data_IF_041803080438
#
_entry.id   IF_041803080438
#
_cell.length_a   1.000
_cell.length_b   1.000
_cell.length_c   1.000
_cell.angle_alpha   90.00
_cell.angle_beta   90.00
_cell.angle_gamma   90.00
#
_symmetry.space_group_name_H-M   'P 1'
#
loop_
_entity.id
_entity.type
_entity.pdbx_description
1 polymer ?
#
# COMPACT_ATOMS: atom_id res chain seq x y z
N UNK A 1 3.67 13.45 -13.72
CA UNK A 1 3.62 12.58 -14.73
C UNK A 1 4.70 11.51 -14.37
N UNK A 2 4.84 10.73 -13.51
CA UNK A 2 5.82 10.09 -12.95
C UNK A 2 5.33 8.50 -12.21
N UNK A 3 4.87 8.06 -12.57
CA UNK A 3 3.82 7.13 -12.01
C UNK A 3 5.08 6.14 -12.17
N UNK A 4 4.95 5.37 -13.64
CA UNK A 4 5.88 3.90 -14.10
C UNK A 4 6.99 4.00 -13.26
N UNK A 5 7.90 5.18 -13.29
CA UNK A 5 9.36 5.29 -12.44
C UNK A 5 8.67 4.81 -11.00
N UNK A 6 8.11 4.93 -10.60
CA UNK A 6 7.24 5.11 -9.06
C UNK A 6 6.63 3.51 -8.75
N UNK A 7 6.42 2.79 -10.10
CA UNK A 7 5.96 1.84 -9.68
C UNK A 7 6.94 0.48 -10.12
N UNK A 8 7.92 0.59 -11.19
CA UNK A 8 9.21 0.19 -10.91
C UNK A 8 9.71 0.03 -9.75
N UNK A 9 10.32 1.25 -9.23
CA UNK A 9 10.75 1.53 -7.54
C UNK A 9 10.40 0.70 -6.76
N UNK A 10 9.37 0.74 -6.57
CA UNK A 10 8.58 -0.07 -5.16
C UNK A 10 8.85 -1.33 -5.50
N UNK A 11 8.55 -1.85 -6.65
CA UNK A 11 8.70 -3.67 -7.05
C UNK A 11 10.26 -3.74 -6.90
N UNK A 12 11.43 -3.16 -7.30
CA UNK A 12 13.19 -3.17 -6.36
C UNK A 12 13.25 -3.02 -5.51
N UNK A 13 12.77 -1.61 -4.89
CA UNK A 13 12.58 -1.85 -3.38
C UNK A 13 12.32 -2.54 -2.31
N UNK A 14 11.09 -3.03 -2.60
CA UNK A 14 10.62 -4.19 -2.22
C UNK A 14 11.30 -5.05 -2.24
N UNK A 15 11.95 -5.77 -2.65
CA UNK A 15 12.55 -7.35 -2.98
C UNK A 15 14.27 -7.32 -2.35
N UNK A 16 14.37 -5.67 -2.56
CA UNK A 16 15.55 -6.02 -2.06
C UNK A 16 15.75 -5.42 -0.40
N UNK A 17 14.92 -4.85 -0.07
CA UNK A 17 14.24 -4.28 1.23
C UNK A 17 13.24 -4.84 1.96
N UNK A 18 12.87 -6.46 1.82
CA UNK A 18 11.64 -6.75 2.08
C UNK A 18 11.36 -6.62 3.31
N UNK A 19 12.25 -6.79 4.44
CA UNK A 19 12.72 -7.07 5.65
C UNK A 19 12.27 -5.41 6.27
N UNK A 20 12.65 -4.29 5.53
CA UNK A 20 12.18 -2.87 5.51
C UNK A 20 11.37 -2.63 6.46
N UNK A 21 10.84 -1.23 6.95
CA UNK A 21 9.50 -0.93 7.94
C UNK A 21 8.61 -0.26 6.25
N UNK A 22 7.74 -0.29 5.72
CA UNK A 22 6.89 0.06 4.76
C UNK A 22 6.93 1.79 4.63
N UNK A 23 6.81 2.48 5.87
CA UNK A 23 7.01 3.90 6.27
C UNK A 23 8.01 4.41 5.79
N UNK A 24 9.29 3.97 4.80
CA UNK A 24 10.04 4.01 3.96
C UNK A 24 9.46 4.67 3.12
N UNK A 25 8.54 4.35 2.43
CA UNK A 25 8.07 4.39 0.92
C UNK A 25 6.39 4.69 1.14
N UNK A 26 5.68 4.29 2.33
CA UNK A 26 4.39 4.60 1.93
C UNK A 26 3.93 5.52 3.62
N UNK A 27 3.33 6.44 2.93
CA UNK A 27 3.14 7.55 3.97
C UNK A 27 1.71 6.42 4.72
N UNK A 28 1.52 7.51 6.12
CA UNK A 28 0.53 6.46 7.15
C UNK A 28 -0.46 6.52 6.62
N UNK A 29 -1.45 6.94 6.17
CA UNK A 29 -2.51 7.31 5.38
C UNK A 29 -2.71 6.34 4.39
N UNK A 30 -1.75 6.48 3.64
CA UNK A 30 -2.09 5.17 2.19
C UNK A 30 -1.90 3.59 3.14
N UNK A 31 -0.55 3.30 4.05
CA UNK A 31 -0.97 1.77 4.18
C UNK A 31 -1.46 1.33 4.98
N UNK A 32 -2.38 2.71 5.96
CA UNK A 32 -3.22 1.92 6.78
C UNK A 32 -4.57 2.10 6.41
N UNK A 33 -5.26 3.04 5.25
CA UNK A 33 -6.43 2.95 4.30
C UNK A 33 -6.70 2.04 3.71
N UNK A 34 -5.39 1.15 3.15
CA UNK A 34 -5.13 0.09 2.23
C UNK A 34 -5.46 -1.08 3.23
N UNK A 35 -4.48 -1.39 4.20
CA UNK A 35 -4.71 -2.23 5.46
C UNK A 35 -6.09 -2.82 5.74
N UNK A 36 -6.74 -1.32 6.11
CA UNK A 36 -8.16 -1.82 6.06
C UNK A 36 -9.03 -2.07 5.47
N UNK A 37 -9.10 -1.24 4.08
CA UNK A 37 -9.85 -1.81 2.84
C UNK A 37 -9.60 -3.47 3.22
N UNK A 38 -8.56 -3.91 2.75
CA UNK A 38 -8.06 -5.03 2.25
C UNK A 38 -8.24 -6.09 3.10
N UNK A 39 -7.71 -5.81 4.25
CA UNK A 39 -7.93 -7.03 5.56
C UNK A 39 -8.76 -6.58 6.39
N UNK A 40 -9.90 -5.85 6.12
CA UNK A 40 -11.35 -5.27 7.44
C UNK A 40 -10.64 -5.77 8.40
N UNK A 41 -10.12 -5.44 9.22
CA UNK A 41 -9.10 -5.26 10.23
C UNK A 41 -8.11 -3.81 10.65
N UNK A 42 -8.83 -3.10 12.08
CA UNK A 42 -7.59 -1.96 12.41
C UNK A 42 -6.35 -2.71 12.10
N UNK A 43 -5.86 -1.29 11.20
CA UNK A 43 -4.00 -1.65 11.05
C UNK A 43 -3.38 -1.66 12.05
N UNK A 44 -2.37 -2.55 12.23
CA UNK A 44 -1.48 -3.01 13.66
C UNK A 44 -0.85 -1.75 13.76
N UNK A 45 -0.56 -1.92 15.46
CA UNK A 45 0.46 -0.51 15.95
C UNK A 45 2.12 -0.28 14.97
N UNK A 46 2.28 -1.56 14.86
CA UNK A 46 3.62 -1.84 14.38
C UNK A 46 3.53 -1.72 12.89
N UNK A 47 4.14 -0.96 12.19
CA UNK A 47 4.11 -1.05 10.33
C UNK A 47 4.58 -2.61 10.34
N UNK A 48 4.07 -3.14 9.14
CA UNK A 48 4.15 -4.52 8.24
C UNK A 48 5.54 -3.79 7.72
N UNK A 49 6.17 -5.35 7.17
CA UNK A 49 7.19 -4.96 6.22
C UNK A 49 7.12 -4.36 5.21
N UNK A 50 7.66 -3.68 3.71
CA UNK A 50 7.67 -3.35 2.94
C UNK A 50 7.21 -4.30 2.16
N UNK A 51 7.55 -5.68 1.56
CA UNK A 51 7.27 -7.03 0.97
C UNK A 51 6.07 -7.19 1.27
N UNK A 52 5.60 -7.23 2.54
CA UNK A 52 3.92 -7.13 2.95
C UNK A 52 3.09 -6.40 2.41
N UNK A 53 3.62 -4.76 2.39
CA UNK A 53 2.30 -3.78 2.04
C UNK A 53 2.63 -3.45 0.45
N UNK A 54 3.56 -4.07 0.03
CA UNK A 54 3.30 -4.22 -1.59
C UNK A 54 2.79 -4.90 -2.15
N UNK A 55 3.03 -6.21 -1.65
CA UNK A 55 1.70 -7.73 -1.94
C UNK A 55 0.34 -7.47 -1.64
N UNK A 56 0.23 -6.01 -0.52
CA UNK A 56 -1.07 -5.95 -0.08
C UNK A 56 -2.14 -4.50 -1.40
N UNK A 57 -1.15 -3.71 -1.64
CA UNK A 57 -1.29 -3.01 -2.59
C UNK A 57 -1.29 -3.63 -3.98
N UNK A 58 -0.78 -4.64 -4.43
CA UNK A 58 -0.93 -5.03 -5.86
C UNK A 58 -2.18 -6.18 -5.44
N UNK A 59 -2.33 -6.92 -4.00
CA UNK A 59 -3.64 -7.39 -4.70
C UNK A 59 -4.95 -6.67 -5.16
N UNK A 60 -4.70 -5.34 -4.65
CA UNK A 60 -5.60 -4.71 -5.39
C UNK A 60 -5.48 -4.26 -6.65
N UNK A 61 -4.28 -4.53 -7.61
CA UNK A 61 -4.28 -4.51 -8.98
C UNK A 61 -4.18 -6.08 -9.47
N UNK A 62 -5.46 -6.55 -8.83
CA UNK A 62 -5.31 -7.82 -9.09
C UNK A 62 -4.45 -9.23 -9.09
N UNK A 63 -3.15 -9.00 -8.03
CA UNK A 63 -2.40 -9.88 -7.40
C UNK A 63 -2.35 -10.78 -7.03
N UNK A 64 -2.27 -11.86 -7.37
CA UNK A 64 -3.04 -13.30 -6.31
C UNK A 64 -1.53 -14.13 -5.43
N UNK A 65 -1.61 -13.50 -4.22
CA UNK A 65 -0.40 -14.10 -3.48
C UNK A 65 -0.88 -15.66 -2.67
N UNK A 66 -0.24 -16.45 -3.57
CA UNK A 66 -0.39 -17.76 -3.60
C UNK A 66 1.02 -18.07 -3.25
N UNK A 67 1.24 -19.54 -2.64
CA UNK A 67 2.86 -19.65 -2.39
C UNK A 67 4.07 -19.97 -3.52
N UNK A 68 3.38 -19.91 -4.71
CA UNK A 68 4.31 -20.03 -5.66
C UNK A 68 4.30 -19.05 -6.26
N UNK A 69 3.55 -17.98 -6.42
CA UNK A 69 3.64 -16.96 -6.96
C UNK A 69 4.47 -16.20 -6.60
N UNK A 70 5.42 -15.45 -8.02
CA UNK A 70 6.77 -14.78 -7.60
C UNK A 70 6.01 -13.33 -7.40
N UNK A 71 7.21 -12.61 -6.79
CA UNK A 71 6.93 -10.85 -5.97
C UNK A 71 6.11 -10.13 -7.25
N UNK A 72 5.39 -9.20 -6.78
CA UNK A 72 4.40 -8.48 -7.93
C UNK A 72 4.98 -7.91 -8.83
N UNK A 73 4.14 -7.57 -10.25
CA UNK A 73 4.65 -7.44 -11.55
C UNK A 73 4.76 -5.47 -11.77
N UNK A 74 5.34 -4.65 -12.29
CA UNK A 74 4.69 -3.74 -12.42
C UNK A 74 3.43 -3.09 -12.37
N UNK A 75 2.35 -3.49 -13.61
CA UNK A 75 1.58 -3.63 -13.99
C UNK A 75 0.34 -3.93 -12.74
N UNK A 76 0.43 -4.57 -12.11
CA UNK A 76 -0.68 -5.01 -11.24
C UNK A 76 0.00 -3.60 -9.73
N UNK A 77 1.39 -3.58 -9.46
CA UNK A 77 1.63 -2.37 -8.43
C UNK A 77 1.25 -1.09 -9.26
N UNK A 78 0.62 -0.51 -10.66
CA UNK A 78 0.52 0.36 -10.91
C UNK A 78 -0.73 0.46 -10.52
N UNK A 79 -1.78 -0.19 -10.82
CA UNK A 79 -3.45 -0.55 -10.66
C UNK A 79 -3.59 -0.19 -9.41
N UNK A 80 -2.73 -0.87 -8.78
CA UNK A 80 -2.80 -0.44 -6.70
C UNK A 80 -2.53 0.36 -6.59
N UNK A 81 -1.38 1.00 -7.21
CA UNK A 81 -1.30 2.55 -6.50
C UNK A 81 -2.41 3.59 -6.74
N UNK A 82 -3.16 3.33 -7.72
CA UNK A 82 -3.96 4.39 -8.27
C UNK A 82 -4.85 4.24 -7.33
N UNK A 83 -5.49 3.20 -6.83
CA UNK A 83 -6.94 2.25 -6.02
C UNK A 83 -6.04 2.99 -4.38
N UNK A 84 -4.52 2.64 -3.65
CA UNK A 84 -4.21 3.17 -2.84
C UNK A 84 -4.50 4.67 -2.56
N UNK A 85 -4.06 5.52 -3.82
CA UNK A 85 -4.09 6.94 -3.48
C UNK A 85 -5.79 7.86 -3.44
N UNK A 86 -6.29 6.71 -4.13
CA UNK A 86 -7.78 7.20 -3.51
C UNK A 86 -8.48 6.74 -2.25
N UNK A 87 -7.39 5.28 -1.98
CA UNK A 87 -7.93 5.11 -0.15
C UNK A 87 -7.19 6.21 0.67
N UNK A 88 -6.23 6.97 0.49
CA UNK A 88 -5.67 7.62 1.41
C UNK A 88 -6.60 8.78 1.03
N UNK A 89 -6.78 9.44 0.24
CA UNK A 89 -7.32 10.64 0.01
C UNK A 89 -8.91 10.51 0.43
N UNK A 90 -9.41 9.19 0.41
CA UNK A 90 -10.93 9.44 1.57
C UNK A 90 -10.54 9.08 2.88
N UNK A 91 -9.68 8.13 2.90
CA UNK A 91 -8.55 8.03 4.60
C UNK A 91 -8.54 9.77 5.19
N UNK A 92 -8.12 10.26 4.77
CA UNK A 92 -7.73 11.94 5.08
C UNK A 92 -8.99 12.89 5.08
N UNK A 93 -10.24 12.45 3.95
CA UNK A 93 -11.21 13.14 3.94
C UNK A 93 -12.35 13.21 4.77
N UNK A 94 -12.14 11.61 5.32
CA UNK A 94 -13.57 11.61 5.99
C UNK A 94 -13.41 10.17 6.95
N UNK A 95 -12.18 9.19 6.87
CA UNK A 95 -11.80 7.97 7.33
C UNK A 95 -11.20 8.67 8.64
N UNK A 96 -10.44 7.62 9.50
CA UNK A 96 -10.00 8.19 10.40
C UNK A 96 -9.33 9.02 11.05
N UNK A 97 -8.00 9.65 9.75
CA UNK A 97 -7.25 10.53 9.30
C UNK A 97 -7.97 11.76 9.47
N UNK A 98 -9.24 12.20 8.92
CA UNK A 98 -9.48 12.67 9.13
C UNK A 98 -9.59 13.81 10.53
N UNK A 99 -8.57 15.10 10.02
CA UNK A 99 -8.62 15.70 11.49
C UNK A 99 -10.33 16.17 11.83
N UNK A 100 -10.51 15.39 12.47
CA UNK A 100 -12.31 16.24 13.15
C UNK A 100 -11.90 17.52 13.89
N UNK A 101 -11.90 18.36 13.43
CA UNK A 101 -12.63 19.54 13.77
C UNK A 101 -14.03 19.39 14.55
N UNK A 102 -14.15 19.42 15.89
CA UNK A 102 -15.50 19.12 16.24
C UNK A 102 -16.05 20.53 16.36
N UNK A 103 -16.69 20.92 15.21
CA UNK A 103 -17.96 22.09 14.90
C UNK A 103 -18.96 21.78 16.55
#
# INVERSE_FOLDING_TARGET
MIIAWRSLYICRVSRTHADASCEKVYTAAEWKSVWQVVRKIRPPRKPPTLMEMTKIVAELGGYINRKNTGPPGPQSMWLGLQAMHIMAACWMAFGPGADQKCV
#
